data_IF_525404021768
#
_entry.id   IF_525404021768
#
_cell.length_a   1.000
_cell.length_b   1.000
_cell.length_c   1.000
_cell.angle_alpha   90.00
_cell.angle_beta   90.00
_cell.angle_gamma   90.00
#
_symmetry.space_group_name_H-M   'P 1'
#
loop_
_entity.id
_entity.type
_entity.pdbx_description
1 polymer ?
#
# COMPACT_ATOMS: atom_id res chain seq x y z
N UNK A 1 37.72 -56.12 22.46
CA UNK A 1 36.48 -55.38 21.79
C UNK A 1 36.94 -53.96 22.27
N UNK A 2 37.56 -52.72 21.50
CA UNK A 2 38.19 -51.74 21.51
C UNK A 2 36.61 -50.29 21.56
N UNK A 3 36.73 -49.91 22.75
CA UNK A 3 35.78 -48.77 22.56
C UNK A 3 35.18 -47.95 21.94
N UNK A 4 34.31 -47.00 22.57
CA UNK A 4 33.76 -45.95 21.91
C UNK A 4 33.69 -44.85 20.65
N UNK A 5 32.55 -44.73 20.63
CA UNK A 5 32.45 -42.93 19.81
C UNK A 5 30.79 -42.61 19.99
N UNK A 6 30.82 -41.57 21.02
CA UNK A 6 29.19 -40.52 21.21
C UNK A 6 29.48 -39.83 20.17
N UNK A 7 27.85 -39.92 19.48
CA UNK A 7 27.13 -38.86 18.75
C UNK A 7 25.84 -38.56 19.02
N UNK A 8 25.24 -38.06 20.11
CA UNK A 8 24.66 -37.35 20.33
C UNK A 8 24.26 -36.37 19.43
N UNK A 9 23.25 -36.43 18.18
CA UNK A 9 22.95 -35.25 17.06
C UNK A 9 21.96 -34.42 17.99
N UNK A 10 22.40 -33.69 18.81
CA UNK A 10 21.33 -32.42 19.31
C UNK A 10 21.96 -31.18 18.18
N UNK A 11 21.42 -31.39 16.87
CA UNK A 11 21.06 -30.74 16.22
C UNK A 11 19.89 -28.97 16.79
N UNK A 12 20.44 -28.64 17.29
CA UNK A 12 19.78 -27.06 18.17
C UNK A 12 19.64 -26.74 16.46
N UNK A 13 19.46 -26.52 15.23
CA UNK A 13 19.54 -25.26 14.53
C UNK A 13 19.83 -23.94 15.11
N UNK A 14 20.86 -23.52 15.48
CA UNK A 14 21.26 -22.12 15.47
C UNK A 14 19.95 -21.50 15.14
N UNK A 15 19.03 -21.04 15.69
CA UNK A 15 18.04 -19.77 15.24
C UNK A 15 19.10 -18.65 15.22
N UNK A 16 19.46 -18.33 13.69
CA UNK A 16 20.03 -17.02 13.44
C UNK A 16 19.50 -16.52 14.60
N UNK A 17 20.17 -14.98 15.19
CA UNK A 17 19.24 -13.63 15.30
C UNK A 17 18.54 -13.24 14.57
N UNK A 18 17.23 -13.77 14.44
CA UNK A 18 16.25 -12.76 13.48
C UNK A 18 16.53 -11.73 13.57
N UNK A 19 17.26 -10.63 12.85
CA UNK A 19 17.75 -9.43 12.85
C UNK A 19 16.14 -8.83 12.81
N UNK A 20 15.90 -8.22 13.68
CA UNK A 20 14.61 -7.99 13.99
C UNK A 20 14.57 -6.33 13.49
N UNK A 21 14.60 -6.35 11.68
CA UNK A 21 14.89 -5.79 10.91
C UNK A 21 13.44 -4.77 10.73
N UNK A 22 12.94 -3.96 11.48
CA UNK A 22 12.29 -3.31 11.65
C UNK A 22 11.44 -2.56 10.79
N UNK A 23 12.12 -2.58 9.59
CA UNK A 23 12.00 -1.89 7.95
C UNK A 23 12.37 -2.95 7.31
N UNK A 24 11.17 -3.32 6.09
CA UNK A 24 11.24 -4.03 5.19
C UNK A 24 10.83 -3.50 3.85
N UNK A 25 12.07 -2.55 3.12
CA UNK A 25 12.15 -1.77 2.06
C UNK A 25 13.53 -2.53 1.23
N UNK A 26 13.31 -3.04 0.40
CA UNK A 26 12.31 -3.32 -0.92
C UNK A 26 11.50 -4.53 -0.36
N UNK A 27 9.74 -4.54 -0.84
CA UNK A 27 8.79 -5.65 -0.32
C UNK A 27 7.95 -5.62 -1.47
N UNK A 28 7.66 -6.91 -1.78
CA UNK A 28 6.65 -7.53 -2.38
C UNK A 28 5.42 -6.49 -2.58
N UNK A 29 5.12 -5.70 -1.84
CA UNK A 29 3.74 -4.59 -1.86
C UNK A 29 4.68 -2.80 -2.37
N UNK A 30 5.84 -3.05 -1.89
CA UNK A 30 6.22 -1.89 -1.83
C UNK A 30 7.77 -1.31 -2.44
N UNK A 31 7.92 -1.34 -3.71
CA UNK A 31 9.14 -0.94 -4.22
C UNK A 31 9.46 0.35 -3.93
N UNK A 32 11.41 0.23 -4.16
CA UNK A 32 11.97 1.61 -3.17
C UNK A 32 11.46 3.28 -4.34
N UNK A 33 10.98 3.20 -5.37
CA UNK A 33 10.24 4.05 -6.04
C UNK A 33 9.36 4.93 -5.77
N UNK A 34 8.13 3.72 -5.10
CA UNK A 34 6.69 4.10 -4.67
C UNK A 34 6.94 4.43 -3.73
N UNK A 35 8.02 4.09 -2.65
CA UNK A 35 8.47 4.22 -1.40
C UNK A 35 8.75 5.92 -1.05
N UNK A 36 9.81 6.49 -2.30
CA UNK A 36 9.59 7.52 -2.63
C UNK A 36 8.64 8.57 -2.16
N UNK A 37 7.84 7.95 -3.36
CA UNK A 37 6.97 9.00 -3.80
C UNK A 37 5.62 9.10 -2.40
N UNK A 38 5.58 8.15 -1.77
CA UNK A 38 4.73 8.02 -0.42
C UNK A 38 5.51 9.03 0.70
N UNK A 39 6.58 8.99 0.37
CA UNK A 39 7.57 9.81 1.44
C UNK A 39 6.96 11.32 1.07
N UNK A 40 7.13 11.56 -0.31
CA UNK A 40 6.76 12.82 -0.83
C UNK A 40 5.40 13.18 -0.72
N UNK A 41 4.63 12.35 -0.78
CA UNK A 41 2.88 12.33 -0.73
C UNK A 41 2.80 13.29 0.60
N UNK A 42 3.17 12.54 1.64
CA UNK A 42 3.56 12.95 2.86
C UNK A 42 4.26 14.05 3.31
N UNK A 43 5.03 14.67 3.10
CA UNK A 43 5.65 15.62 3.17
C UNK A 43 5.06 16.83 2.48
N UNK A 44 4.75 16.84 1.08
CA UNK A 44 3.50 17.81 0.45
C UNK A 44 2.25 17.91 1.62
N UNK A 45 1.52 16.57 1.65
CA UNK A 45 0.26 17.13 2.33
C UNK A 45 0.45 17.88 3.80
N UNK A 46 1.63 17.25 4.73
CA UNK A 46 1.72 17.56 5.69
C UNK A 46 2.16 19.66 5.48
N UNK A 47 3.32 19.65 4.76
CA UNK A 47 2.99 21.12 4.52
C UNK A 47 1.83 22.38 4.27
N UNK A 48 1.29 22.27 3.09
CA UNK A 48 -0.16 21.82 3.11
C UNK A 48 -1.04 21.90 4.44
N UNK A 49 -1.18 21.04 5.23
CA UNK A 49 -1.87 21.02 6.24
C UNK A 49 -1.36 21.95 7.21
N UNK A 50 0.10 22.17 7.35
CA UNK A 50 0.57 23.11 8.58
C UNK A 50 0.60 24.12 8.25
N UNK A 51 0.69 24.70 6.67
CA UNK A 51 0.24 26.12 6.10
C UNK A 51 -0.78 26.41 6.26
N UNK A 52 -2.38 25.78 6.12
CA UNK A 52 -3.53 25.91 6.74
C UNK A 52 -3.58 26.56 7.94
N UNK A 53 -3.25 25.43 8.76
CA UNK A 53 -3.57 25.74 10.11
C UNK A 53 -3.12 27.16 11.07
N UNK A 54 -1.58 27.48 10.28
CA UNK A 54 -1.29 28.68 10.72
C UNK A 54 -2.24 29.76 10.19
N UNK A 55 -2.98 29.77 9.24
CA UNK A 55 -3.84 31.04 8.92
C UNK A 55 -5.05 30.97 10.05
N UNK A 56 -4.62 32.84 10.33
CA UNK A 56 -5.32 32.86 11.57
C UNK A 56 -6.33 34.34 11.32
N UNK A 57 -6.94 34.16 10.01
CA UNK A 57 -7.96 34.53 9.60
C UNK A 57 -8.55 34.05 8.31
N UNK A 58 -9.88 34.14 8.18
CA UNK A 58 -10.30 33.72 7.19
C UNK A 58 -11.57 33.89 6.78
N UNK A 59 -12.06 35.03 5.73
CA UNK A 59 -13.44 34.96 5.26
C UNK A 59 -14.29 34.57 4.90
N UNK A 60 -13.72 33.32 4.48
CA UNK A 60 -14.85 32.05 4.16
C UNK A 60 -13.91 30.81 4.65
N UNK A 61 -14.47 30.41 5.66
CA UNK A 61 -14.07 29.37 6.66
C UNK A 61 -14.06 27.64 6.04
N UNK A 62 -15.22 27.82 5.04
CA UNK A 62 -15.63 26.46 4.58
C UNK A 62 -14.53 25.77 3.76
N UNK A 63 -14.05 26.05 2.55
CA UNK A 63 -13.11 25.97 1.79
C UNK A 63 -11.91 25.40 2.37
N UNK A 64 -11.56 26.32 3.47
CA UNK A 64 -10.42 25.82 4.56
C UNK A 64 -10.76 24.40 5.52
N UNK A 65 -11.70 24.68 6.16
CA UNK A 65 -12.01 23.92 6.80
C UNK A 65 -12.33 22.31 5.63
N UNK A 66 -12.79 22.46 4.62
CA UNK A 66 -12.55 21.08 3.80
C UNK A 66 -11.04 20.34 3.82
N UNK A 67 -10.07 21.67 2.73
CA UNK A 67 -8.98 21.32 2.62
C UNK A 67 -8.40 21.25 3.86
N UNK A 68 -8.57 21.16 4.90
CA UNK A 68 -7.95 20.84 6.18
C UNK A 68 -7.97 19.36 6.48
N UNK A 69 -9.39 19.20 6.32
CA UNK A 69 -9.82 17.57 6.40
C UNK A 69 -8.92 16.67 5.23
N UNK A 70 -9.16 16.88 4.12
CA UNK A 70 -8.65 16.30 3.41
C UNK A 70 -6.77 16.18 3.35
N UNK A 71 -6.33 17.62 3.48
CA UNK A 71 -4.88 17.09 4.29
C UNK A 71 -4.67 16.51 5.00
N UNK A 72 -5.17 16.60 5.92
CA UNK A 72 -5.28 16.10 7.38
C UNK A 72 -5.37 14.32 7.37
N UNK A 73 -6.80 14.06 6.40
CA UNK A 73 -6.25 12.66 6.20
C UNK A 73 -5.46 12.20 5.70
N UNK A 74 -4.67 12.37 4.16
CA UNK A 74 -4.41 11.95 3.36
C UNK A 74 -3.08 12.02 4.39
N UNK A 75 -2.59 12.92 5.02
CA UNK A 75 -0.67 12.95 5.74
C UNK A 75 -1.28 11.46 6.22
N UNK A 76 -1.87 11.21 7.53
CA UNK A 76 -2.81 10.31 8.60
C UNK A 76 -2.43 9.06 8.00
N UNK A 77 -3.23 9.12 6.75
CA UNK A 77 -3.65 7.59 6.21
C UNK A 77 -2.30 7.22 5.65
N UNK A 78 -1.86 8.26 4.68
CA UNK A 78 -0.72 8.03 3.98
C UNK A 78 0.69 7.37 4.89
N UNK A 79 0.82 8.10 5.98
CA UNK A 79 1.63 7.98 6.93
C UNK A 79 1.38 6.25 7.51
N UNK A 80 0.39 6.48 7.89
CA UNK A 80 -0.02 4.91 8.37
C UNK A 80 -0.05 3.70 7.54
N UNK A 81 -0.01 4.11 6.22
CA UNK A 81 0.24 2.66 5.25
C UNK A 81 1.29 2.72 5.02
N UNK A 82 1.98 3.89 4.67
CA UNK A 82 3.72 3.63 4.59
C UNK A 82 4.10 3.19 5.78
N UNK A 83 4.39 3.38 6.97
CA UNK A 83 4.42 2.41 8.59
C UNK A 83 4.11 0.84 8.14
N UNK A 84 2.89 0.89 8.00
CA UNK A 84 2.35 -0.97 7.73
C UNK A 84 2.88 -1.47 6.81
N UNK A 85 3.23 -1.04 5.53
CA UNK A 85 3.79 -1.47 4.22
C UNK A 85 5.48 -1.71 4.35
N UNK A 86 5.61 -0.54 5.18
CA UNK A 86 7.51 -0.68 5.16
C UNK A 86 7.86 -1.63 6.39
N UNK A 87 6.73 -2.28 6.88
CA UNK A 87 6.94 -2.72 8.45
C UNK A 87 6.52 -4.54 8.66
N UNK A 88 6.97 -5.22 9.41
CA UNK A 88 6.32 -6.69 9.15
C UNK A 88 4.87 -6.36 9.77
N UNK A 89 4.25 -5.36 10.38
CA UNK A 89 2.90 -5.24 10.64
C UNK A 89 2.20 -5.77 9.33
N UNK A 90 2.59 -5.18 8.61
CA UNK A 90 1.28 -6.14 7.44
C UNK A 90 0.96 -7.20 6.90
N UNK A 91 1.97 -7.92 7.73
CA UNK A 91 1.49 -9.85 7.75
C UNK A 91 0.91 -9.89 8.88
N UNK A 92 0.77 -9.21 9.71
CA UNK A 92 -0.26 -9.38 11.17
C UNK A 92 -1.60 -9.11 10.85
N UNK A 93 -1.83 -7.61 10.40
CA UNK A 93 -3.04 -7.38 10.08
C UNK A 93 -3.41 -8.35 8.42
N UNK A 94 -4.12 -8.91 8.65
CA UNK A 94 -5.29 -10.14 8.02
C UNK A 94 -5.96 -9.88 6.80
N UNK A 95 -5.24 -8.58 6.10
CA UNK A 95 -6.15 -7.72 4.88
C UNK A 95 -5.58 -9.10 3.78
N UNK A 96 -6.63 -9.02 2.95
CA UNK A 96 -6.46 -9.83 1.81
C UNK A 96 -6.22 -9.61 0.51
N UNK A 97 -5.73 -7.81 0.01
CA UNK A 97 -4.73 -8.18 -0.86
C UNK A 97 -4.52 -6.33 -0.32
N UNK A 98 -3.13 -6.13 -0.46
CA UNK A 98 -2.72 -4.63 0.39
C UNK A 98 -2.50 -3.93 -1.10
N UNK A 99 -2.04 -4.32 -2.06
CA UNK A 99 -1.83 -3.37 -3.48
C UNK A 99 -3.53 -3.02 -3.83
N UNK A 100 -4.47 -3.93 -3.67
CA UNK A 100 -6.21 -3.01 -3.99
C UNK A 100 -6.48 -1.87 -2.90
N UNK A 101 -6.24 -2.36 -1.80
CA UNK A 101 -6.50 -0.95 -1.11
C UNK A 101 -5.67 0.02 -0.83
N UNK A 102 -4.06 0.14 -1.08
CA UNK A 102 -3.22 0.49 -1.50
C UNK A 102 -3.68 2.07 -2.90
N UNK A 103 -4.06 1.43 -3.71
CA UNK A 103 -4.63 1.46 -5.18
C UNK A 103 -5.66 2.48 -5.15
N UNK A 104 -7.06 1.76 -4.39
CA UNK A 104 -8.17 2.74 -4.06
C UNK A 104 -7.92 3.45 -3.09
N UNK A 105 -7.26 3.17 -1.76
CA UNK A 105 -6.97 4.59 -1.02
C UNK A 105 -6.16 5.87 -1.78
N UNK A 106 -5.03 5.45 -2.63
CA UNK A 106 -4.39 6.63 -3.46
C UNK A 106 -5.39 6.92 -4.81
N UNK A 107 -5.78 6.34 -4.65
CA UNK A 107 -7.07 6.64 -6.18
C UNK A 107 -8.23 7.75 -5.24
N UNK A 108 -9.04 7.24 -4.31
CA UNK A 108 -9.92 8.61 -3.81
C UNK A 108 -9.18 9.79 -2.94
N UNK A 109 -7.59 10.00 -2.46
CA UNK A 109 -7.24 10.72 -2.35
C UNK A 109 -6.87 11.62 -3.67
N UNK A 110 -6.02 11.01 -4.09
CA UNK A 110 -5.97 11.63 -5.54
C UNK A 110 -6.59 13.12 -6.18
N UNK A 111 -8.40 12.23 -5.81
CA UNK A 111 -9.69 12.90 -6.27
C UNK A 111 -10.08 13.82 -5.73
N UNK A 112 -10.20 13.47 -4.41
CA UNK A 112 -10.26 14.38 -2.84
C UNK A 112 -8.97 15.68 -2.75
N UNK A 113 -8.08 15.61 -3.09
CA UNK A 113 -7.14 16.38 -2.97
C UNK A 113 -6.98 17.48 -4.35
N UNK A 114 -7.25 17.05 -5.08
CA UNK A 114 -7.40 17.83 -6.43
C UNK A 114 -8.80 18.73 -6.07
N UNK A 115 -10.17 17.82 -5.93
CA UNK A 115 -11.20 18.86 -5.53
C UNK A 115 -11.08 20.08 -4.58
N UNK A 116 -10.50 19.53 -3.23
CA UNK A 116 -10.21 20.44 -2.42
C UNK A 116 -9.38 21.41 -2.79
N UNK A 117 -8.26 21.07 -3.26
CA UNK A 117 -7.45 22.47 -3.99
C UNK A 117 -8.09 23.38 -4.62
N UNK A 118 -8.69 22.73 -5.54
CA UNK A 118 -9.90 23.77 -6.48
C UNK A 118 -10.52 24.43 -5.65
N UNK A 119 -11.80 23.74 -5.05
CA UNK A 119 -12.38 24.79 -3.85
C UNK A 119 -12.02 25.70 -3.25
N UNK A 120 -10.77 25.26 -2.76
CA UNK A 120 -10.01 26.11 -1.47
C UNK A 120 -9.06 26.94 -3.17
N UNK A 121 -8.50 27.08 -3.86
CA UNK A 121 -8.09 27.90 -5.01
C UNK A 121 -9.05 29.02 -5.62
N UNK A 122 -10.65 28.60 -5.26
CA UNK A 122 -11.56 29.48 -5.60
C UNK A 122 -12.16 30.33 -5.17
N UNK A 123 -11.96 30.45 -3.65
CA UNK A 123 -12.38 31.13 -2.82
C UNK A 123 -11.92 31.32 -1.13
N UNK A 124 -10.32 31.86 -1.62
CA UNK A 124 -9.48 32.09 -0.67
C UNK A 124 -9.16 33.17 -0.17
N UNK A 125 -8.70 33.99 0.84
CA UNK A 125 -8.59 35.26 1.41
C UNK A 125 -7.74 35.80 0.61
N UNK A 126 -6.52 35.25 -0.18
CA UNK A 126 -5.88 35.88 -1.25
C UNK A 126 -4.58 36.08 0.04
N UNK A 127 -4.39 35.81 1.06
CA UNK A 127 -3.23 35.83 1.88
C UNK A 127 -1.89 34.91 1.34
N UNK A 128 -0.86 35.43 1.54
CA UNK A 128 0.43 34.36 1.30
C UNK A 128 0.17 33.02 1.79
N UNK A 129 0.17 32.65 3.01
CA UNK A 129 0.00 31.61 3.46
C UNK A 129 -1.47 30.67 2.85
N UNK A 130 -2.66 31.21 3.10
CA UNK A 130 -3.33 30.48 2.20
C UNK A 130 -2.96 30.06 0.37
N UNK A 131 -2.55 30.96 -0.20
CA UNK A 131 -1.84 30.81 -1.75
C UNK A 131 -0.66 29.60 -1.71
N UNK A 132 0.41 29.77 -0.50
CA UNK A 132 1.22 28.26 -0.11
C UNK A 132 0.39 27.05 0.07
N UNK A 133 -0.59 27.23 0.75
CA UNK A 133 -1.32 25.94 1.11
C UNK A 133 -1.86 25.64 -0.01
N UNK A 134 -2.80 25.95 -0.95
CA UNK A 134 -3.36 25.77 -2.43
C UNK A 134 -2.28 25.52 -3.27
N UNK A 135 -0.96 26.05 -3.06
CA UNK A 135 -0.20 25.52 -3.89
C UNK A 135 0.71 24.01 -3.85
N UNK A 136 1.09 24.00 -2.42
CA UNK A 136 1.33 22.70 -2.06
C UNK A 136 0.08 21.68 -2.08
N UNK A 137 -1.22 22.20 -2.27
CA UNK A 137 -2.18 21.12 -2.23
C UNK A 137 -1.99 20.53 -3.78
N UNK A 138 -1.92 21.37 -5.18
CA UNK A 138 -1.80 21.41 -5.70
C UNK A 138 -0.40 20.36 -6.16
N UNK A 139 0.93 20.50 -5.44
CA UNK A 139 1.37 19.42 -6.04
C UNK A 139 1.41 18.37 -4.75
N UNK A 140 0.77 18.56 -3.85
CA UNK A 140 0.52 17.15 -3.03
C UNK A 140 -0.34 16.07 -3.83
N UNK A 141 -1.71 16.54 -5.09
CA UNK A 141 -2.29 16.06 -6.00
C UNK A 141 -1.43 15.25 -7.10
N UNK A 142 -0.12 16.11 -7.47
CA UNK A 142 0.28 15.74 -8.39
C UNK A 142 1.17 14.57 -8.01
N UNK A 143 1.52 14.42 -7.16
CA UNK A 143 2.43 13.42 -6.41
C UNK A 143 1.30 12.18 -6.41
N UNK A 144 -0.24 12.48 -5.56
CA UNK A 144 -0.46 11.23 -5.89
C UNK A 144 -1.18 10.90 -7.11
N UNK A 145 -1.25 11.94 -7.80
CA UNK A 145 -1.35 11.19 -9.53
C UNK A 145 -0.14 10.45 -9.77
N UNK A 146 0.82 10.74 -9.83
CA UNK A 146 2.08 10.08 -10.09
C UNK A 146 1.94 8.85 -9.39
N UNK A 147 2.31 8.55 -7.49
CA UNK A 147 1.90 7.31 -7.47
C UNK A 147 0.91 6.28 -8.08
N UNK A 148 -0.39 7.02 -8.50
CA UNK A 148 -1.46 5.82 -9.00
C UNK A 148 -1.13 5.87 -10.51
N UNK A 149 -0.38 6.62 -11.07
CA UNK A 149 -0.19 6.18 -12.63
C UNK A 149 0.93 5.14 -12.71
N UNK A 150 2.15 4.78 -11.62
CA UNK A 150 3.17 4.38 -11.13
C UNK A 150 2.46 3.13 -11.09
N UNK A 151 1.55 2.77 -10.05
CA UNK A 151 0.78 1.52 -9.87
C UNK A 151 -0.02 1.09 -10.70
N UNK A 152 -0.66 1.65 -12.08
CA UNK A 152 -1.13 1.71 -12.94
C UNK A 152 -0.19 0.66 -14.02
N UNK A 153 0.98 1.38 -14.53
CA UNK A 153 1.80 1.23 -14.89
C UNK A 153 2.89 -0.41 -14.63
N UNK A 154 2.49 -0.43 -13.40
CA UNK A 154 3.66 -1.45 -12.77
C UNK A 154 2.44 -3.01 -12.59
N UNK A 155 1.74 -2.41 -12.55
CA UNK A 155 0.80 -3.90 -11.80
C UNK A 155 -0.98 -3.97 -12.31
N UNK A 156 -0.85 -2.86 -13.02
CA UNK A 156 -2.10 -2.95 -14.22
C UNK A 156 -3.68 -2.66 -13.57
N UNK A 157 -4.58 -2.05 -14.07
CA UNK A 157 -5.73 -2.01 -13.07
C UNK A 157 -6.54 -3.32 -12.71
N UNK A 158 -6.30 -3.33 -11.21
CA UNK A 158 -6.90 -4.36 -10.61
C UNK A 158 -8.39 -4.79 -10.78
N UNK A 159 -9.08 -3.60 -11.19
CA UNK A 159 -10.52 -3.82 -11.16
C UNK A 159 -10.77 -4.45 -12.55
N UNK A 160 -9.80 -5.08 -14.12
CA UNK A 160 -9.67 -5.53 -15.04
C UNK A 160 -9.20 -7.32 -15.16
N UNK A 161 -9.42 -7.55 -14.25
CA UNK A 161 -9.13 -9.30 -13.86
C UNK A 161 -10.36 -10.18 -14.25
N UNK A 162 -10.95 -10.05 -15.57
CA UNK A 162 -12.03 -10.40 -15.75
C UNK A 162 -11.92 -10.75 -17.55
N UNK A 163 -10.79 -10.94 -18.22
CA UNK A 163 -10.93 -11.56 -19.18
C UNK A 163 -9.93 -11.99 -19.86
N UNK A 164 -8.63 -12.20 -19.23
CA UNK A 164 -7.70 -12.78 -19.76
C UNK A 164 -7.26 -13.98 -18.73
N UNK A 165 -7.52 -14.73 -18.15
CA UNK A 165 -6.88 -15.64 -17.25
C UNK A 165 -7.83 -16.95 -17.46
N UNK A 166 -7.65 -17.81 -18.74
CA UNK A 166 -7.85 -18.56 -19.27
C UNK A 166 -6.86 -19.47 -20.08
N UNK A 167 -5.71 -19.43 -20.02
CA UNK A 167 -4.83 -20.52 -20.63
C UNK A 167 -3.83 -21.26 -19.06
N UNK A 168 -4.27 -21.37 -18.45
CA UNK A 168 -3.65 -22.22 -16.88
C UNK A 168 -3.34 -23.68 -18.16
N UNK A 169 -2.08 -23.55 -17.97
CA UNK A 169 -1.12 -24.61 -18.94
C UNK A 169 -1.07 -25.24 -17.81
N UNK A 170 -1.89 -26.06 -16.97
CA UNK A 170 -0.93 -26.71 -15.99
C UNK A 170 -1.75 -28.16 -16.19
N UNK A 171 -0.60 -29.42 -16.74
CA UNK A 171 -1.12 -30.77 -16.63
C UNK A 171 -2.10 -31.21 -15.90
N UNK A 172 -3.27 -31.33 -15.84
CA UNK A 172 -4.13 -32.56 -14.96
C UNK A 172 -3.35 -33.22 -14.92
N UNK A 173 -3.42 -34.09 -13.71
CA UNK A 173 -3.11 -35.44 -13.32
C UNK A 173 -4.42 -36.64 -13.92
N UNK A 174 -3.68 -37.17 -15.03
CA UNK A 174 -4.57 -38.05 -15.11
C UNK A 174 -5.50 -39.02 -13.68
N UNK A 175 -6.87 -39.12 -14.08
CA UNK A 175 -7.69 -39.52 -12.70
C UNK A 175 -7.10 -41.43 -13.58
N UNK A 176 -6.73 -41.79 -12.78
CA UNK A 176 -5.68 -43.13 -12.35
C UNK A 176 -7.14 -43.78 -12.10
N UNK A 177 -7.56 -44.66 -13.64
CA UNK A 177 -8.62 -45.38 -13.00
C UNK A 177 -8.54 -46.62 -11.87
N UNK A 178 -9.18 -46.38 -11.29
CA UNK A 178 -9.52 -47.31 -10.07
C UNK A 178 -9.62 -49.07 -10.66
N UNK A 179 -8.78 -49.73 -10.18
CA UNK A 179 -8.98 -51.22 -10.71
C UNK A 179 -10.27 -51.73 -10.08
N UNK A 180 -10.97 -52.29 -10.79
CA UNK A 180 -11.93 -52.60 -10.34
C UNK A 180 -11.75 -54.04 -10.74
N UNK A 181 -10.93 -54.63 -9.51
CA UNK A 181 -10.59 -56.12 -9.21
C UNK A 181 -11.34 -56.43 -8.12
N UNK A 182 -12.87 -57.65 -8.11
CA UNK A 182 -13.99 -57.98 -7.74
C UNK A 182 -14.37 -58.93 -8.06
N UNK A 183 -13.46 -60.19 -7.21
CA UNK A 183 -14.14 -61.24 -6.71
C UNK A 183 -14.89 -62.49 -7.69
N UNK A 184 -14.00 -63.27 -7.47
CA UNK A 184 -14.55 -65.08 -7.42
C UNK A 184 -16.84 -65.18 -7.21
N UNK A 185 -16.53 -66.28 -8.25
CA UNK A 185 -17.97 -66.48 -8.02
C UNK A 185 -18.24 -68.29 -8.54
N UNK A 186 -17.75 -68.81 -7.63
CA UNK A 186 -18.14 -70.60 -8.06
C UNK A 186 -19.70 -70.88 -8.88
N UNK A 187 -19.26 -71.89 -9.70
CA UNK A 187 -19.99 -72.59 -10.20
C UNK A 187 -19.73 -73.28 -11.70
#
# INVERSE_FOLDING_TARGET
MATADTVYNTTTAAQEPKSRKWFIVPSENLDKVRFAIKVIEVLLSFVAFVMEEVVSSCSQCGPLYFFEFVSCTALLFTLLLLILLATPLHQRVGINSWPTLDFGYTSVMAILFLLASIVFAADNGQTGLEQGSVAFGFLATVAFFIDFGLFVKNRGIPCRKGNNQQADRTPRPESEKLNANGTDSVN
#
